data_IF_218699386024
#
_entry.id   IF_218699386024
#
_cell.length_a   1.000
_cell.length_b   1.000
_cell.length_c   1.000
_cell.angle_alpha   90.00
_cell.angle_beta   90.00
_cell.angle_gamma   90.00
#
_symmetry.space_group_name_H-M   'P 1'
#
loop_
_entity.id
_entity.type
_entity.pdbx_description
1 polymer ?
#
# COMPACT_ATOMS: atom_id res chain seq x y z
N UNK A 1 21.96 -4.44 3.59
CA UNK A 1 21.72 -4.91 3.38
C UNK A 1 20.73 -4.37 3.08
N UNK A 2 20.12 -4.72 3.27
CA UNK A 2 19.93 -5.11 2.99
C UNK A 2 18.52 -4.28 3.44
N UNK A 3 17.56 -3.85 2.52
CA UNK A 3 16.77 -3.97 2.81
C UNK A 3 15.77 -4.64 3.01
N UNK A 4 14.80 -4.86 3.71
CA UNK A 4 13.95 -5.87 4.03
C UNK A 4 12.67 -5.95 3.17
N UNK A 5 12.96 -5.95 1.97
CA UNK A 5 11.72 -5.83 1.06
C UNK A 5 11.10 -7.36 1.09
N UNK A 6 9.98 -7.41 1.35
CA UNK A 6 9.02 -8.43 1.29
C UNK A 6 7.85 -8.90 -0.07
N UNK A 7 7.44 -9.79 -0.13
CA UNK A 7 6.34 -9.84 -1.32
C UNK A 7 5.64 -10.76 -0.57
N UNK A 8 4.45 -10.08 -1.10
CA UNK A 8 3.14 -11.46 -0.44
C UNK A 8 2.11 -11.62 -1.42
N UNK A 9 1.76 -12.75 -2.43
CA UNK A 9 0.88 -13.04 -3.42
C UNK A 9 0.15 -14.33 -3.12
N UNK A 10 -0.79 -14.42 -3.73
CA UNK A 10 -1.43 -15.38 -4.25
C UNK A 10 -2.34 -15.60 -5.20
N UNK A 11 -3.08 -16.24 -5.69
CA UNK A 11 -3.69 -16.50 -7.29
C UNK A 11 -4.38 -14.96 -7.92
N UNK A 12 -4.66 -14.27 -6.75
CA UNK A 12 -5.42 -13.20 -6.96
C UNK A 12 -4.86 -11.35 -7.43
N UNK A 13 -3.54 -11.70 -6.72
CA UNK A 13 -2.73 -10.46 -6.80
C UNK A 13 -1.57 -10.83 -5.55
N UNK A 14 -0.72 -9.52 -5.55
CA UNK A 14 0.24 -9.05 -4.48
C UNK A 14 0.28 -7.78 -4.32
N UNK A 15 1.14 -7.74 -3.08
CA UNK A 15 1.78 -6.93 -2.87
C UNK A 15 3.39 -6.72 -1.85
N UNK A 16 3.69 -5.42 -1.57
CA UNK A 16 5.00 -5.43 -1.47
C UNK A 16 5.24 -4.93 0.14
N UNK A 17 5.75 -5.06 0.86
CA UNK A 17 6.25 -4.25 2.39
C UNK A 17 7.37 -4.35 2.29
N UNK A 18 8.20 -3.21 3.27
CA UNK A 18 9.45 -3.24 3.62
C UNK A 18 9.44 -2.58 5.14
N UNK A 19 10.04 -2.93 6.00
CA UNK A 19 10.51 -3.10 7.23
C UNK A 19 11.50 -2.19 7.67
N UNK A 20 11.83 -1.18 7.99
CA UNK A 20 13.29 -0.80 8.51
C UNK A 20 12.91 -0.26 9.94
N UNK A 21 13.68 -0.99 10.96
CA UNK A 21 13.54 -0.82 12.35
C UNK A 21 14.13 0.30 12.64
N UNK A 22 15.30 0.53 12.24
CA UNK A 22 16.63 1.51 12.82
C UNK A 22 15.67 3.10 12.50
N UNK A 23 15.12 3.20 11.22
CA UNK A 23 14.70 4.53 10.77
C UNK A 23 12.99 4.16 11.27
N UNK A 24 12.16 3.43 12.06
CA UNK A 24 11.24 3.08 12.36
C UNK A 24 9.78 3.47 11.00
N UNK A 25 10.27 3.16 9.94
CA UNK A 25 9.44 3.21 8.70
C UNK A 25 8.70 1.50 8.02
N UNK A 26 7.59 1.60 8.19
CA UNK A 26 7.31 0.29 7.22
C UNK A 26 6.35 0.45 6.56
N UNK A 27 6.33 0.11 5.36
CA UNK A 27 5.88 0.65 3.94
C UNK A 27 5.17 -0.50 3.42
N UNK A 28 3.92 -0.67 3.11
CA UNK A 28 3.36 -1.29 2.05
C UNK A 28 3.17 -0.61 0.80
N UNK A 29 3.17 -1.36 -0.17
CA UNK A 29 3.75 -0.65 -1.62
C UNK A 29 2.85 -1.57 -2.48
N UNK A 30 2.96 -0.59 -3.65
CA UNK A 30 2.48 -1.75 -4.98
C UNK A 30 1.99 -3.14 -4.83
N UNK A 31 0.47 -2.35 -4.35
CA UNK A 31 -0.28 -3.52 -4.54
C UNK A 31 -1.74 -3.57 -5.69
N UNK A 32 -1.78 -4.97 -5.89
CA UNK A 32 -2.31 -5.43 -7.22
C UNK A 32 -2.86 -6.33 -7.14
N UNK A 33 -4.45 -6.13 -7.79
CA UNK A 33 -5.00 -7.67 -7.90
C UNK A 33 -6.02 -7.50 -9.50
N UNK A 34 -5.46 -8.90 -9.80
CA UNK A 34 -5.90 -8.88 -10.92
C UNK A 34 -7.46 -8.72 -11.22
N UNK A 35 -7.47 -8.03 -12.29
CA UNK A 35 -8.61 -7.21 -12.63
C UNK A 35 -9.97 -8.30 -12.42
N UNK A 36 -10.17 -8.99 -12.93
CA UNK A 36 -11.02 -10.16 -12.71
C UNK A 36 -11.58 -10.53 -11.14
N UNK A 37 -10.49 -10.19 -10.69
CA UNK A 37 -11.00 -10.71 -9.28
C UNK A 37 -11.37 -9.56 -8.35
N UNK A 38 -11.53 -8.17 -9.13
CA UNK A 38 -11.50 -6.66 -7.74
C UNK A 38 -12.57 -7.08 -7.57
N UNK A 39 -12.69 -6.14 -6.58
CA UNK A 39 -14.35 -5.78 -5.61
C UNK A 39 -14.55 -6.87 -5.52
N UNK A 40 -13.97 -7.74 -4.77
CA UNK A 40 -14.14 -8.98 -3.95
C UNK A 40 -13.31 -9.30 -2.48
N UNK A 41 -12.87 -8.16 -2.29
CA UNK A 41 -12.42 -8.19 -1.03
C UNK A 41 -10.50 -9.02 -0.68
N UNK A 42 -9.96 -9.12 -2.21
CA UNK A 42 -8.47 -9.57 -2.16
C UNK A 42 -7.34 -8.48 -1.86
N UNK A 43 -7.68 -7.38 -2.31
CA UNK A 43 -6.93 -6.06 -1.65
C UNK A 43 -6.87 -6.27 -0.13
N UNK A 44 -7.94 -6.06 0.81
CA UNK A 44 -8.25 -5.65 1.88
C UNK A 44 -7.22 -7.49 2.53
N UNK A 45 -7.41 -8.04 1.90
CA UNK A 45 -6.93 -9.77 2.42
C UNK A 45 -5.54 -9.40 1.98
N UNK A 46 -5.21 -9.14 1.69
CA UNK A 46 -3.40 -8.81 1.50
C UNK A 46 -2.76 -7.66 1.60
N UNK A 47 -3.91 -6.34 2.02
CA UNK A 47 -3.53 -5.89 3.11
C UNK A 47 -3.11 -6.24 4.46
N UNK A 48 -4.11 -7.42 5.07
CA UNK A 48 -4.25 -7.31 6.01
C UNK A 48 -3.02 -8.61 6.59
N UNK A 49 -3.11 -9.02 5.25
CA UNK A 49 -1.75 -10.44 6.04
C UNK A 49 -0.49 -9.40 6.08
N UNK A 50 -0.07 -8.18 5.12
CA UNK A 50 1.24 -7.75 4.63
C UNK A 50 1.45 -7.14 6.34
N UNK A 51 0.33 -6.10 6.85
CA UNK A 51 0.01 -5.65 8.25
C UNK A 51 0.69 -7.01 9.09
N UNK A 52 0.06 -7.76 9.27
CA UNK A 52 0.05 -8.81 9.88
C UNK A 52 1.48 -9.38 9.62
N UNK A 53 2.33 -9.52 8.82
CA UNK A 53 4.21 -9.91 8.87
C UNK A 53 4.62 -8.45 8.66
N UNK A 54 4.26 -7.34 9.10
CA UNK A 54 4.96 -6.26 9.35
C UNK A 54 5.05 -6.46 11.22
N UNK A 55 3.97 -7.02 11.74
CA UNK A 55 3.69 -6.31 13.08
C UNK A 55 4.79 -7.78 13.37
N UNK A 56 4.56 -9.05 13.23
CA UNK A 56 5.38 -9.91 13.76
C UNK A 56 6.88 -9.39 13.31
N UNK A 57 7.20 -8.64 13.04
CA UNK A 57 8.85 -8.33 12.77
C UNK A 57 8.62 -7.77 14.29
N UNK A 58 8.19 -7.20 14.83
CA UNK A 58 8.30 -6.44 16.08
C UNK A 58 7.82 -5.26 15.73
N UNK A 59 7.36 -4.83 14.56
CA UNK A 59 7.68 -3.12 14.11
C UNK A 59 6.12 -2.93 15.13
N UNK A 60 5.89 -1.88 15.76
CA UNK A 60 4.81 -1.40 16.54
C UNK A 60 3.98 0.02 16.02
N UNK A 61 4.75 0.56 15.38
CA UNK A 61 4.65 2.13 14.49
C UNK A 61 3.83 1.89 13.74
N UNK A 62 3.42 3.04 13.56
CA UNK A 62 2.65 3.46 11.88
C UNK A 62 3.21 2.95 11.03
N UNK A 63 2.18 2.38 9.86
CA UNK A 63 2.58 1.84 8.71
C UNK A 63 1.90 2.69 7.61
N UNK A 64 2.91 2.96 6.62
CA UNK A 64 2.54 4.23 5.37
C UNK A 64 2.04 3.43 4.36
N UNK A 65 1.48 3.72 3.17
CA UNK A 65 1.21 3.12 2.33
C UNK A 65 1.23 4.12 1.37
N UNK A 66 1.76 4.04 -0.21
CA UNK A 66 1.02 4.83 -1.05
C UNK A 66 0.13 4.48 -1.87
N UNK A 67 -0.46 5.98 -1.93
CA UNK A 67 -1.47 5.93 -2.90
C UNK A 67 -1.69 5.71 -4.20
N UNK A 68 -1.01 5.03 -5.02
CA UNK A 68 -1.05 4.70 -6.31
C UNK A 68 -1.64 4.39 -6.92
N UNK A 69 -2.45 4.58 -7.41
CA UNK A 69 -3.76 3.48 -8.37
C UNK A 69 -2.48 3.16 -9.79
N UNK A 70 -2.86 2.17 -10.40
CA UNK A 70 -1.99 1.12 -11.54
C UNK A 70 -2.79 1.23 -12.87
N UNK A 71 -3.73 1.83 -12.20
CA UNK A 71 -4.80 1.69 -13.53
C UNK A 71 -5.85 3.03 -13.28
N UNK A 72 -6.16 3.55 -14.52
CA UNK A 72 -6.93 4.82 -14.49
C UNK A 72 -7.92 4.60 -14.06
N UNK A 73 -8.81 3.32 -13.98
CA UNK A 73 -10.10 3.29 -13.72
C UNK A 73 -10.15 3.63 -11.90
N UNK A 74 -9.08 3.36 -11.22
CA UNK A 74 -9.07 3.30 -9.99
C UNK A 74 -9.25 4.82 -9.68
N UNK A 75 -10.04 5.09 -8.46
CA UNK A 75 -10.28 6.53 -8.39
C UNK A 75 -9.44 6.94 -6.69
N UNK A 76 -8.93 7.62 -7.13
CA UNK A 76 -6.97 7.67 -5.88
C UNK A 76 -8.31 8.38 -4.52
N UNK A 77 -9.54 9.08 -4.45
CA UNK A 77 -9.54 9.62 -3.56
C UNK A 77 -10.27 8.21 -2.89
N UNK A 78 -10.74 7.32 -3.32
CA UNK A 78 -11.79 5.59 -3.04
C UNK A 78 -10.25 5.26 -2.12
N UNK A 79 -9.43 4.92 -3.19
CA UNK A 79 -8.18 4.33 -2.98
C UNK A 79 -7.59 4.93 -1.40
N UNK A 80 -7.73 6.05 -1.49
CA UNK A 80 -7.06 6.89 -0.04
C UNK A 80 -7.64 6.12 1.19
N UNK A 81 -9.60 5.95 0.88
CA UNK A 81 -10.63 6.11 2.15
C UNK A 81 -10.21 4.88 2.26
N UNK A 82 -9.95 3.74 1.45
CA UNK A 82 -9.73 2.00 1.35
C UNK A 82 -8.31 2.30 2.60
N UNK A 83 -7.31 2.61 2.14
CA UNK A 83 -5.70 2.93 3.46
C UNK A 83 -6.63 3.20 4.29
N UNK A 84 -6.75 4.13 4.62
CA UNK A 84 -7.46 4.63 5.74
C UNK A 84 -8.41 3.84 6.49
N UNK A 85 -9.02 3.24 6.53
CA UNK A 85 -9.90 2.22 6.83
C UNK A 85 -9.11 1.15 7.45
N UNK A 86 -8.13 0.99 6.59
CA UNK A 86 -7.35 -0.34 6.98
C UNK A 86 -6.16 -0.17 8.07
N UNK A 87 -6.18 1.27 8.47
CA UNK A 87 -5.33 2.01 9.86
C UNK A 87 -4.05 2.73 9.62
N UNK A 88 -4.11 2.69 7.69
CA UNK A 88 -2.34 3.27 7.74
C UNK A 88 -2.29 4.66 7.30
N UNK A 89 -1.11 4.84 7.41
CA UNK A 89 -0.96 6.56 7.02
C UNK A 89 -0.32 6.49 5.33
N UNK A 90 -1.56 7.35 4.69
CA UNK A 90 -1.25 7.49 3.64
C UNK A 90 -0.45 8.45 3.27
N UNK A 91 0.36 7.84 2.11
CA UNK A 91 1.45 9.20 1.73
C UNK A 91 0.75 9.52 -0.15
N UNK A 92 0.79 10.42 -0.28
CA UNK A 92 -0.01 11.27 -1.54
C UNK A 92 1.06 10.98 -2.51
N UNK A 93 1.18 11.06 -3.41
CA UNK A 93 2.22 11.00 -4.66
C UNK A 93 2.23 12.43 -5.14
N UNK A 94 3.37 13.26 -4.28
CA UNK A 94 3.60 14.26 -4.33
C UNK A 94 3.48 14.64 -6.00
N UNK A 95 4.13 13.78 -7.33
CA UNK A 95 3.80 14.00 -8.65
C UNK A 95 3.28 14.57 -9.08
N UNK A 96 1.75 13.90 -8.82
CA UNK A 96 0.67 13.70 -9.29
C UNK A 96 -0.17 14.98 -8.52
N UNK A 97 0.12 15.18 -7.37
CA UNK A 97 -0.19 16.40 -6.64
C UNK A 97 0.58 17.78 -7.18
N UNK A 98 1.51 17.55 -7.56
CA UNK A 98 2.13 18.73 -8.05
C UNK A 98 1.72 19.24 -9.20
N UNK A 99 1.43 18.15 -10.20
CA UNK A 99 0.94 18.40 -12.05
C UNK A 99 -0.28 18.82 -11.77
N UNK A 100 -1.30 18.78 -10.85
CA UNK A 100 -2.18 19.36 -10.87
C UNK A 100 -1.92 20.67 -10.27
N UNK A 101 -1.59 21.03 -9.57
CA UNK A 101 -1.09 22.17 -9.22
C UNK A 101 -0.37 23.41 -10.32
N UNK A 102 0.35 22.34 -11.16
CA UNK A 102 1.00 22.87 -11.76
C UNK A 102 0.86 23.38 -13.34
N UNK A 103 -0.74 22.67 -13.28
CA UNK A 103 -1.09 22.89 -14.53
C UNK A 103 -1.94 24.23 -14.35
N UNK A 104 -1.88 24.82 -13.57
CA UNK A 104 -2.42 25.66 -13.70
C UNK A 104 -1.80 26.73 -13.94
#
# INVERSE_FOLDING_TARGET
>A
MEENENFIHNKYGYCFYSVDKTNNIAMIFNLYVEPEYRQQGHAKHLIQLAIREIRETGYNKEIQVEAQPREYSIDVVNLVAFYKRMGLKVLHDLRVTKKEGVQR
#
